data_IF_845703432469
#
_entry.id   IF_845703432469
#
_cell.length_a   1.000
_cell.length_b   1.000
_cell.length_c   1.000
_cell.angle_alpha   90.00
_cell.angle_beta   90.00
_cell.angle_gamma   90.00
#
_symmetry.space_group_name_H-M   'P 1'
#
loop_
_entity.id
_entity.type
_entity.pdbx_description
1 polymer ?
#
# COMPACT_ATOMS: atom_id res chain seq x y z
N UNK A 1 -35.18 -35.62 -16.25
CA UNK A 1 -34.05 -36.41 -16.53
C UNK A 1 -32.84 -35.71 -15.88
N UNK A 2 -32.47 -36.54 -15.03
CA UNK A 2 -31.30 -36.14 -14.08
C UNK A 2 -29.92 -35.43 -15.00
N UNK A 3 -29.95 -34.48 -14.65
CA UNK A 3 -28.23 -34.49 -14.99
C UNK A 3 -27.39 -35.18 -14.89
N UNK A 4 -26.58 -36.17 -15.74
CA UNK A 4 -25.38 -36.94 -15.44
C UNK A 4 -24.84 -36.00 -14.71
N UNK A 5 -24.69 -36.66 -13.65
CA UNK A 5 -23.53 -36.30 -12.25
C UNK A 5 -22.33 -35.58 -12.66
N UNK A 6 -21.78 -34.40 -12.66
CA UNK A 6 -20.68 -34.15 -13.34
C UNK A 6 -19.58 -33.64 -12.00
N UNK A 7 -18.45 -33.83 -12.64
CA UNK A 7 -17.41 -34.06 -11.35
C UNK A 7 -16.22 -33.32 -11.70
N UNK A 8 -16.05 -32.29 -10.50
CA UNK A 8 -14.70 -31.39 -11.22
C UNK A 8 -13.42 -31.83 -10.68
N UNK A 9 -12.77 -31.82 -11.36
CA UNK A 9 -11.55 -32.08 -10.74
C UNK A 9 -10.11 -31.04 -10.68
N UNK A 10 -9.95 -30.18 -9.69
CA UNK A 10 -9.28 -29.18 -9.04
C UNK A 10 -7.86 -30.12 -9.19
N UNK A 11 -7.18 -29.06 -9.87
CA UNK A 11 -5.81 -29.27 -10.15
C UNK A 11 -4.90 -28.59 -9.50
N UNK A 12 -4.26 -28.52 -7.93
CA UNK A 12 -3.16 -27.24 -7.56
C UNK A 12 -1.74 -27.29 -7.99
N UNK A 13 -1.13 -26.95 -8.76
CA UNK A 13 -0.07 -27.08 -8.81
C UNK A 13 0.85 -26.45 -7.31
N UNK A 14 2.34 -26.95 -7.37
CA UNK A 14 2.98 -26.17 -6.38
C UNK A 14 3.93 -25.10 -7.34
N UNK A 15 5.18 -24.70 -6.23
CA UNK A 15 6.04 -23.50 -6.81
C UNK A 15 6.48 -23.83 -7.64
N UNK A 16 6.60 -23.97 -9.28
CA UNK A 16 6.95 -24.14 -10.43
C UNK A 16 7.39 -23.70 -11.36
N UNK A 17 7.83 -24.04 -12.70
CA UNK A 17 7.93 -22.63 -13.91
C UNK A 17 7.12 -23.33 -15.33
N UNK A 18 5.68 -24.04 -14.50
CA UNK A 18 4.59 -23.85 -15.70
C UNK A 18 3.84 -23.41 -16.36
N UNK A 19 4.03 -23.65 -17.64
CA UNK A 19 2.90 -22.64 -18.11
C UNK A 19 1.67 -22.63 -18.01
N UNK A 20 0.99 -21.29 -18.18
CA UNK A 20 -0.76 -21.72 -18.09
C UNK A 20 -1.26 -23.00 -19.11
N UNK A 21 -2.06 -23.82 -18.30
CA UNK A 21 -3.31 -24.85 -19.15
C UNK A 21 -1.93 -26.23 -19.19
N UNK A 22 -0.58 -25.98 -18.75
CA UNK A 22 -0.19 -27.53 -18.66
C UNK A 22 -0.19 -28.30 -17.90
N UNK A 23 -0.56 -27.84 -16.62
CA UNK A 23 -0.80 -28.72 -16.02
C UNK A 23 -2.16 -29.64 -16.12
N UNK A 24 -3.26 -28.91 -16.65
CA UNK A 24 -4.04 -29.79 -17.10
C UNK A 24 -4.11 -30.76 -18.12
N UNK A 25 -3.34 -29.76 -19.27
CA UNK A 25 -2.93 -30.69 -20.16
C UNK A 25 -2.74 -32.29 -20.27
N UNK A 26 -1.49 -32.52 -19.22
CA UNK A 26 -0.65 -33.62 -18.91
C UNK A 26 -1.58 -34.24 -18.04
N UNK A 27 -2.10 -34.01 -17.23
CA UNK A 27 -3.59 -35.04 -16.78
C UNK A 27 -4.42 -35.33 -17.62
N UNK A 28 -4.99 -34.80 -18.39
CA UNK A 28 -6.02 -34.70 -19.31
C UNK A 28 -4.94 -36.05 -20.26
N UNK A 29 -3.95 -35.79 -20.46
CA UNK A 29 -3.44 -36.71 -21.68
C UNK A 29 -3.32 -37.63 -20.54
N UNK A 30 -2.71 -37.98 -19.70
CA UNK A 30 -2.93 -39.32 -18.74
C UNK A 30 -4.16 -39.46 -18.84
N UNK A 31 -5.19 -38.92 -17.99
CA UNK A 31 -6.53 -39.84 -17.92
C UNK A 31 -7.16 -40.30 -19.92
N UNK A 32 -6.65 -39.75 -20.77
CA UNK A 32 -6.79 -40.40 -22.08
C UNK A 32 -6.14 -41.57 -22.70
N UNK A 33 -4.90 -41.45 -22.09
CA UNK A 33 -4.27 -42.72 -22.22
C UNK A 33 -3.38 -43.63 -21.88
N UNK A 34 -4.04 -43.59 -20.42
CA UNK A 34 -3.46 -44.05 -19.36
C UNK A 34 -3.26 -45.48 -18.97
N UNK A 35 -2.39 -45.98 -19.27
CA UNK A 35 -2.05 -47.30 -19.28
C UNK A 35 -2.12 -48.22 -20.28
N UNK A 36 -1.57 -49.46 -20.19
CA UNK A 36 -1.64 -50.67 -21.09
C UNK A 36 -2.95 -50.65 -21.09
N UNK A 37 -3.89 -50.18 -22.17
CA UNK A 37 -5.06 -50.93 -21.77
C UNK A 37 -5.56 -49.56 -23.00
N UNK A 38 -7.31 -49.43 -23.30
CA UNK A 38 -8.18 -49.08 -23.68
C UNK A 38 -8.01 -47.28 -23.22
N UNK A 39 -8.21 -46.35 -24.27
CA UNK A 39 -7.88 -44.66 -23.39
C UNK A 39 -9.59 -44.76 -22.29
N UNK A 40 -10.03 -44.44 -21.42
CA UNK A 40 -10.78 -44.37 -20.20
C UNK A 40 -11.74 -43.38 -20.52
N UNK A 41 -11.24 -42.14 -20.93
CA UNK A 41 -11.80 -40.91 -21.36
C UNK A 41 -11.52 -40.34 -22.92
N UNK A 42 -12.69 -40.13 -23.30
CA UNK A 42 -12.78 -40.26 -24.90
C UNK A 42 -13.49 -38.70 -25.29
N UNK A 43 -12.85 -37.67 -25.84
CA UNK A 43 -12.85 -35.94 -25.94
C UNK A 43 -11.79 -35.58 -24.98
N UNK A 44 -12.16 -34.43 -25.22
CA UNK A 44 -11.12 -33.47 -24.42
C UNK A 44 -10.76 -31.93 -25.07
N UNK A 45 -12.19 -31.23 -24.54
CA UNK A 45 -12.29 -29.97 -24.86
C UNK A 45 -11.53 -28.44 -24.21
N UNK A 46 -10.87 -27.77 -24.14
CA UNK A 46 -9.80 -26.99 -23.62
C UNK A 46 -10.75 -25.65 -23.33
N UNK A 47 -11.00 -24.92 -22.63
CA UNK A 47 -11.48 -23.66 -22.08
C UNK A 47 -10.54 -22.79 -21.52
N UNK A 48 -10.59 -21.67 -21.59
CA UNK A 48 -10.48 -20.49 -20.58
C UNK A 48 -11.25 -19.99 -20.03
N UNK A 49 -11.49 -19.82 -18.83
CA UNK A 49 -12.86 -19.98 -17.68
C UNK A 49 -12.46 -18.77 -16.90
N UNK A 50 -13.73 -17.83 -16.61
CA UNK A 50 -13.69 -16.97 -15.12
C UNK A 50 -14.31 -17.42 -14.72
N UNK A 51 -14.03 -17.53 -13.03
CA UNK A 51 -14.83 -18.02 -11.88
C UNK A 51 -14.66 -17.13 -11.20
N UNK A 52 -16.14 -16.57 -10.39
CA UNK A 52 -16.69 -15.56 -9.35
C UNK A 52 -16.09 -16.17 -8.16
N UNK A 53 -14.97 -15.70 -8.22
CA UNK A 53 -14.58 -16.16 -6.36
C UNK A 53 -15.39 -14.92 -5.11
N UNK A 54 -16.34 -15.81 -4.50
CA UNK A 54 -16.84 -15.14 -3.54
C UNK A 54 -15.79 -15.05 -1.93
N UNK A 55 -15.52 -13.68 -0.95
CA UNK A 55 -15.09 -13.84 0.16
C UNK A 55 -15.52 -14.65 0.70
N UNK A 56 -14.43 -15.64 1.30
CA UNK A 56 -15.01 -16.55 2.62
C UNK A 56 -14.93 -15.69 4.26
N UNK A 57 -16.27 -15.53 4.54
CA UNK A 57 -16.10 -14.98 5.62
C UNK A 57 -15.55 -16.14 6.59
N UNK A 58 -14.48 -15.80 7.77
CA UNK A 58 -14.30 -16.32 8.76
C UNK A 58 -15.53 -17.40 9.59
N UNK A 59 -14.93 -18.34 10.14
CA UNK A 59 -15.81 -18.74 10.40
C UNK A 59 -16.64 -18.58 12.04
N UNK A 60 -17.99 -18.90 12.09
CA UNK A 60 -18.56 -18.15 13.43
C UNK A 60 -18.39 -17.74 14.57
N UNK A 61 -16.88 -18.34 15.00
CA UNK A 61 -16.36 -18.34 16.16
C UNK A 61 -16.69 -16.97 17.50
N UNK A 62 -16.39 -15.97 16.13
CA UNK A 62 -16.42 -14.65 17.13
C UNK A 62 -17.47 -13.95 16.44
N UNK A 63 -18.54 -12.95 16.57
CA UNK A 63 -19.18 -12.15 15.73
C UNK A 63 -18.03 -11.14 15.31
N UNK A 64 -18.15 -10.93 14.23
CA UNK A 64 -16.67 -9.70 13.59
C UNK A 64 -17.87 -8.46 14.02
N UNK A 65 -17.56 -7.68 14.56
CA UNK A 65 -18.45 -6.30 15.27
C UNK A 65 -18.94 -5.86 13.84
N UNK A 66 -20.00 -5.99 13.59
CA UNK A 66 -20.94 -5.30 12.65
C UNK A 66 -20.88 -3.60 12.57
N UNK A 67 -19.82 -2.82 11.71
CA UNK A 67 -19.27 -1.59 11.83
C UNK A 67 -18.18 -1.34 13.01
N UNK A 68 -17.86 -2.07 13.91
CA UNK A 68 -16.58 -1.91 14.40
C UNK A 68 -15.34 -1.70 14.12
N UNK A 69 -14.87 -2.30 13.02
CA UNK A 69 -13.52 -2.38 12.33
C UNK A 69 -12.94 -1.05 12.24
N UNK A 70 -13.45 0.05 11.75
CA UNK A 70 -12.44 1.35 11.62
C UNK A 70 -12.32 1.76 13.20
N UNK A 71 -12.95 1.48 14.23
CA UNK A 71 -12.81 2.16 15.76
C UNK A 71 -11.67 1.48 15.95
N UNK A 72 -11.46 0.04 15.99
CA UNK A 72 -10.58 -0.64 16.20
C UNK A 72 -9.06 -0.23 16.05
N UNK A 73 -9.07 -0.09 14.49
CA UNK A 73 -8.00 0.23 13.26
C UNK A 73 -6.99 1.20 13.77
N UNK A 74 -8.30 2.40 14.99
CA UNK A 74 -7.18 3.82 15.30
C UNK A 74 -6.53 3.44 16.36
N UNK A 75 -6.61 2.47 17.27
CA UNK A 75 -5.84 1.72 18.38
C UNK A 75 -4.40 1.10 17.90
N UNK A 76 -4.18 1.59 16.96
CA UNK A 76 -3.04 0.93 16.39
C UNK A 76 -2.08 2.46 15.83
N UNK A 77 -3.41 3.26 15.73
CA UNK A 77 -2.30 4.94 15.22
C UNK A 77 -1.91 5.76 16.51
N UNK A 78 -1.75 5.16 17.77
CA UNK A 78 -1.39 5.46 18.83
C UNK A 78 0.03 4.77 19.59
N UNK A 79 0.94 5.54 19.95
CA UNK A 79 2.17 5.07 20.29
C UNK A 79 1.48 3.92 21.83
N UNK A 80 2.29 3.15 21.50
CA UNK A 80 2.19 2.16 22.60
C UNK A 80 1.28 1.38 23.06
N UNK A 81 -0.19 1.51 22.24
CA UNK A 81 -1.26 1.14 22.44
C UNK A 81 -1.48 -0.71 22.07
N UNK A 82 -1.70 -1.58 22.59
CA UNK A 82 -2.41 -2.89 22.15
C UNK A 82 -2.78 -2.67 20.49
N UNK A 83 -2.85 -4.52 20.03
CA UNK A 83 -3.79 -4.67 19.10
C UNK A 83 -5.06 -4.30 18.88
N UNK A 84 -5.70 -3.99 17.95
CA UNK A 84 -7.45 -4.15 17.74
C UNK A 84 -7.81 -5.44 17.86
N UNK A 85 -7.17 -6.60 17.84
CA UNK A 85 -7.21 -8.13 17.97
C UNK A 85 -7.69 -8.42 19.54
N UNK A 86 -6.31 -7.42 20.05
CA UNK A 86 -6.06 -7.81 21.81
C UNK A 86 -6.92 -7.13 22.27
N UNK A 87 -7.62 -6.07 22.03
CA UNK A 87 -8.87 -5.22 22.53
C UNK A 87 -9.74 -6.03 22.30
N UNK A 88 -10.23 -6.57 21.29
CA UNK A 88 -11.91 -7.28 20.69
C UNK A 88 -11.43 -8.41 21.89
N UNK A 89 -10.60 -9.16 21.90
CA UNK A 89 -10.19 -10.60 22.95
C UNK A 89 -10.61 -10.17 24.65
N UNK A 90 -10.24 -9.37 24.69
CA UNK A 90 -10.04 -8.31 25.92
C UNK A 90 -11.55 -8.12 26.17
N UNK A 91 -12.35 -8.07 25.68
CA UNK A 91 -13.70 -7.20 25.62
C UNK A 91 -14.78 -8.38 25.50
N UNK A 92 -14.44 -9.70 24.81
CA UNK A 92 -15.22 -10.99 24.59
C UNK A 92 -15.54 -11.05 25.77
N UNK A 93 -17.19 -11.50 26.40
CA UNK A 93 -16.96 -12.75 26.95
C UNK A 93 -16.84 -13.33 27.40
N UNK A 94 -15.99 -13.68 28.51
CA UNK A 94 -15.13 -15.03 28.96
C UNK A 94 -16.17 -16.18 28.80
N UNK A 95 -15.32 -17.25 27.95
CA UNK A 95 -16.22 -18.31 28.39
C UNK A 95 -15.85 -19.24 29.29
N UNK A 96 -17.02 -20.02 29.86
CA UNK A 96 -16.88 -20.50 31.38
C UNK A 96 -15.31 -21.53 30.52
N UNK A 97 -14.59 -21.71 32.09
CA UNK A 97 -13.32 -22.55 31.73
C UNK A 97 -13.44 -23.92 31.79
N UNK A 98 -14.60 -24.17 31.49
CA UNK A 98 -14.47 -25.82 31.09
C UNK A 98 -15.13 -26.11 29.90
N UNK A 99 -15.61 -25.37 29.03
CA UNK A 99 -16.12 -25.58 27.80
C UNK A 99 -14.76 -25.74 26.60
N UNK A 100 -14.90 -27.27 25.93
CA UNK A 100 -13.82 -27.49 24.92
C UNK A 100 -13.96 -26.88 24.01
N UNK A 101 -14.79 -26.28 23.78
CA UNK A 101 -14.84 -25.00 22.74
C UNK A 101 -14.29 -24.08 22.67
N UNK A 102 -13.51 -23.77 23.83
CA UNK A 102 -12.11 -22.11 24.03
C UNK A 102 -11.82 -22.00 22.81
N UNK A 103 -11.73 -21.20 22.29
CA UNK A 103 -11.45 -20.63 21.01
C UNK A 103 -9.85 -20.79 21.16
N UNK A 104 -9.49 -21.43 20.10
CA UNK A 104 -8.03 -21.36 19.46
C UNK A 104 -7.54 -19.82 19.33
N UNK A 105 -6.94 -19.75 19.80
CA UNK A 105 -6.29 -18.11 19.65
C UNK A 105 -5.36 -17.64 18.52
N UNK A 106 -4.85 -18.67 18.09
CA UNK A 106 -4.41 -18.54 16.56
C UNK A 106 -5.17 -18.49 15.41
N UNK A 107 -6.46 -19.74 15.58
CA UNK A 107 -7.23 -19.33 14.88
C UNK A 107 -8.32 -18.13 14.65
N UNK A 108 -8.69 -17.85 15.80
CA UNK A 108 -8.97 -16.57 16.37
C UNK A 108 -8.62 -15.37 15.88
N UNK A 109 -7.01 -15.24 15.58
CA UNK A 109 -5.95 -14.21 15.17
C UNK A 109 -6.52 -13.93 13.63
N UNK A 110 -6.17 -15.61 12.76
CA UNK A 110 -6.13 -16.02 11.51
C UNK A 110 -7.89 -15.30 11.27
N UNK A 111 -8.83 -15.54 11.57
CA UNK A 111 -10.16 -15.30 11.15
C UNK A 111 -10.45 -13.22 11.36
N UNK A 112 -9.73 -13.22 12.68
CA UNK A 112 -9.27 -11.78 12.50
C UNK A 112 -8.64 -10.89 11.58
N UNK A 113 -7.40 -11.69 10.81
CA UNK A 113 -7.19 -11.01 9.87
C UNK A 113 -7.74 -11.37 8.60
N UNK A 114 -8.27 -12.55 8.10
CA UNK A 114 -9.05 -12.46 6.86
C UNK A 114 -10.20 -11.77 7.13
N UNK A 115 -10.64 -11.51 8.23
CA UNK A 115 -12.06 -10.48 8.71
C UNK A 115 -12.06 -9.19 8.11
N UNK A 116 -10.59 -8.96 8.11
CA UNK A 116 -10.20 -7.66 7.54
C UNK A 116 -9.12 -7.47 5.98
N UNK A 117 -9.43 -8.40 5.13
CA UNK A 117 -8.87 -8.66 4.17
C UNK A 117 -9.86 -7.85 3.01
N UNK A 118 -9.76 -6.52 2.74
CA UNK A 118 -10.56 -6.24 1.26
C UNK A 118 -9.84 -6.41 0.34
N UNK A 119 -10.32 -7.33 -0.52
CA UNK A 119 -10.43 -7.91 -2.13
C UNK A 119 -10.52 -6.23 -3.15
N UNK A 120 -9.63 -6.44 -3.63
CA UNK A 120 -10.49 -5.28 -4.97
C UNK A 120 -10.74 -5.93 -6.00
N UNK A 121 -11.84 -5.34 -6.66
CA UNK A 121 -12.79 -5.79 -7.63
C UNK A 121 -11.98 -7.04 -8.26
N UNK A 122 -10.93 -6.58 -8.73
CA UNK A 122 -10.12 -7.20 -10.51
C UNK A 122 -10.06 -8.74 -9.58
N UNK A 123 -9.54 -8.73 -8.50
CA UNK A 123 -9.50 -10.34 -7.89
C UNK A 123 -10.66 -11.22 -7.30
N UNK A 124 -11.71 -10.39 -7.75
CA UNK A 124 -12.94 -11.29 -7.54
C UNK A 124 -13.14 -12.37 -8.36
N UNK A 125 -12.65 -12.05 -9.44
CA UNK A 125 -12.42 -13.37 -11.02
C UNK A 125 -11.58 -13.96 -10.42
N UNK A 126 -11.21 -15.24 -11.01
CA UNK A 126 -10.38 -16.34 -10.56
C UNK A 126 -10.09 -16.72 -12.15
N UNK A 127 -8.94 -16.50 -13.15
CA UNK A 127 -8.79 -16.66 -14.39
C UNK A 127 -8.47 -18.10 -14.37
N UNK A 128 -9.01 -19.48 -14.91
CA UNK A 128 -8.17 -20.66 -14.92
C UNK A 128 -8.51 -21.15 -16.68
N UNK A 129 -7.78 -22.55 -16.48
CA UNK A 129 -8.13 -23.18 -17.78
C UNK A 129 -8.88 -24.25 -17.02
N UNK A 130 -9.70 -24.77 -18.10
CA UNK A 130 -10.79 -25.54 -17.95
C UNK A 130 -10.43 -27.07 -19.36
N UNK A 131 -10.59 -28.53 -18.82
CA UNK A 131 -10.44 -29.15 -19.68
C UNK A 131 -11.59 -29.97 -19.13
N UNK A 132 -12.49 -29.93 -20.11
CA UNK A 132 -13.87 -31.26 -20.01
C UNK A 132 -13.69 -32.46 -20.56
N UNK A 133 -13.74 -33.53 -20.37
CA UNK A 133 -13.30 -34.33 -20.53
C UNK A 133 -14.80 -35.56 -20.25
N UNK A 134 -15.23 -36.72 -21.05
CA UNK A 134 -16.20 -37.71 -21.19
C UNK A 134 -15.32 -39.20 -21.03
N UNK A 135 -16.44 -39.27 -19.76
CA UNK A 135 -15.71 -41.31 -19.70
C UNK A 135 -16.32 -42.08 -20.72
N UNK A 136 -15.59 -42.77 -21.35
CA UNK A 136 -15.84 -43.82 -22.53
C UNK A 136 -16.66 -44.77 -21.40
N UNK A 137 -17.15 -45.31 -20.62
CA UNK A 137 -18.28 -46.74 -20.08
C UNK A 137 -19.02 -46.20 -19.95
N UNK A 138 -19.77 -44.68 -19.92
CA UNK A 138 -20.80 -44.40 -18.83
C UNK A 138 -21.08 -42.69 -19.62
N UNK A 139 -19.99 -42.09 -20.47
CA UNK A 139 -20.07 -41.27 -21.25
C UNK A 139 -20.39 -39.89 -20.04
N UNK A 140 -19.85 -40.11 -19.05
CA UNK A 140 -19.98 -39.03 -17.36
C UNK A 140 -18.92 -38.09 -17.92
N UNK A 141 -19.33 -36.90 -17.90
CA UNK A 141 -18.59 -35.22 -17.89
C UNK A 141 -17.60 -35.45 -17.14
N UNK A 142 -15.91 -35.50 -16.90
CA UNK A 142 -15.24 -34.62 -15.75
C UNK A 142 -15.04 -33.15 -16.85
N UNK A 143 -14.90 -32.32 -15.70
CA UNK A 143 -14.15 -30.90 -16.01
C UNK A 143 -13.02 -31.11 -15.22
N UNK A 144 -11.61 -30.91 -15.56
CA UNK A 144 -10.61 -30.36 -14.97
C UNK A 144 -10.08 -29.39 -14.83
N UNK A 145 -9.85 -28.66 -13.82
CA UNK A 145 -9.57 -27.03 -13.58
C UNK A 145 -8.18 -26.74 -13.14
N UNK A 146 -7.44 -25.95 -13.02
CA UNK A 146 -6.33 -25.53 -13.17
C UNK A 146 -5.80 -24.09 -12.03
N UNK A 147 -5.39 -24.66 -10.81
CA UNK A 147 -5.16 -23.52 -9.79
C UNK A 147 -3.73 -23.27 -9.41
N UNK A 148 -3.24 -21.66 -9.31
CA UNK A 148 -1.98 -21.99 -9.25
C UNK A 148 -1.55 -21.73 -7.39
N UNK A 149 -0.65 -22.58 -6.88
CA UNK A 149 -0.49 -21.58 -5.53
C UNK A 149 -0.10 -20.71 -5.66
N UNK A 150 1.08 -20.42 -6.88
CA UNK A 150 1.93 -19.26 -7.36
C UNK A 150 1.07 -17.79 -7.27
N UNK A 151 -0.50 -18.47 -7.54
CA UNK A 151 -0.86 -17.03 -7.62
C UNK A 151 -0.98 -15.89 -6.58
N UNK A 152 -1.27 -16.84 -5.18
CA UNK A 152 -1.21 -15.97 -3.74
C UNK A 152 0.00 -15.71 -3.26
N UNK A 153 1.44 -16.03 -4.18
CA UNK A 153 2.61 -15.66 -4.25
C UNK A 153 3.00 -14.52 -5.14
N UNK A 154 2.67 -14.46 -6.12
CA UNK A 154 2.82 -13.66 -7.48
C UNK A 154 3.12 -12.54 -6.80
N UNK A 155 4.31 -12.17 -6.74
CA UNK A 155 4.56 -10.39 -6.97
C UNK A 155 4.36 -10.27 -7.85
N UNK A 156 3.80 -9.14 -8.49
CA UNK A 156 3.18 -8.54 -9.97
C UNK A 156 4.33 -8.31 -10.84
N UNK A 157 4.38 -7.81 -11.91
CA UNK A 157 5.85 -7.75 -12.67
C UNK A 157 6.26 -6.58 -12.09
N UNK A 158 7.43 -6.69 -12.51
CA UNK A 158 8.12 -5.22 -12.16
C UNK A 158 8.82 -5.29 -10.92
N UNK A 159 10.60 -5.05 -10.59
CA UNK A 159 11.62 -4.27 -10.03
C UNK A 159 10.43 -3.80 -9.07
N UNK A 160 9.89 -2.67 -9.46
CA UNK A 160 9.48 -1.82 -8.67
C UNK A 160 8.21 -2.31 -7.31
N UNK A 161 7.56 -2.87 -7.82
CA UNK A 161 6.18 -3.88 -7.12
C UNK A 161 7.09 -4.74 -6.19
N UNK A 162 8.08 -5.64 -6.90
CA UNK A 162 8.86 -6.32 -6.06
C UNK A 162 9.50 -5.66 -4.67
N UNK A 163 9.97 -4.81 -5.28
CA UNK A 163 10.86 -3.48 -4.22
C UNK A 163 9.73 -3.33 -3.09
N UNK A 164 8.56 -2.61 -3.42
CA UNK A 164 7.39 -1.64 -2.59
C UNK A 164 6.52 -2.93 -1.94
N UNK A 165 6.63 -4.17 -2.35
CA UNK A 165 6.00 -5.41 -1.77
C UNK A 165 7.00 -5.99 -0.78
N UNK A 166 8.26 -5.82 -0.45
CA UNK A 166 9.46 -5.67 0.00
C UNK A 166 9.28 -5.02 1.32
N UNK A 167 8.94 -3.82 0.49
CA UNK A 167 9.13 -2.41 2.14
C UNK A 167 7.99 -2.89 2.23
N UNK A 168 6.84 -3.11 2.03
CA UNK A 168 5.38 -3.39 2.85
C UNK A 168 5.60 -4.54 3.78
N UNK A 169 6.46 -5.51 3.34
CA UNK A 169 6.64 -6.67 4.34
C UNK A 169 7.63 -6.46 5.45
N UNK A 170 8.28 -5.51 5.49
CA UNK A 170 9.51 -4.16 6.23
C UNK A 170 8.21 -3.92 7.49
N UNK A 171 7.81 -3.47 6.80
CA UNK A 171 6.36 -2.87 8.10
C UNK A 171 5.56 -2.91 8.58
N UNK A 172 5.27 -4.50 8.10
CA UNK A 172 3.88 -5.13 8.23
C UNK A 172 4.43 -6.30 9.10
N UNK A 173 5.82 -7.05 9.16
CA UNK A 173 6.43 -7.83 10.03
C UNK A 173 6.84 -7.47 11.22
N UNK A 174 6.71 -6.22 11.38
CA UNK A 174 6.95 -5.50 12.78
C UNK A 174 5.64 -5.15 13.58
N UNK A 175 4.32 -5.07 12.71
CA UNK A 175 3.04 -4.87 13.37
C UNK A 175 2.43 -6.71 13.65
N UNK A 176 2.88 -7.51 13.27
CA UNK A 176 2.73 -9.01 13.10
C UNK A 176 3.29 -9.99 14.31
N UNK A 177 4.69 -8.88 14.57
CA UNK A 177 5.62 -9.28 15.58
C UNK A 177 4.81 -8.85 16.91
N UNK A 178 4.08 -7.81 16.86
CA UNK A 178 3.55 -7.29 17.85
C UNK A 178 2.01 -8.01 17.88
N UNK A 179 1.72 -8.14 16.87
CA UNK A 179 0.44 -9.22 17.36
C UNK A 179 0.74 -10.90 17.98
N UNK A 180 1.78 -11.16 17.16
CA UNK A 180 1.97 -12.20 18.39
C UNK A 180 2.61 -12.18 19.48
N UNK A 181 2.89 -11.43 19.95
CA UNK A 181 3.15 -10.81 21.59
C UNK A 181 1.82 -10.63 22.63
N UNK A 182 0.70 -10.23 21.39
CA UNK A 182 -0.25 -9.46 21.95
C UNK A 182 -1.24 -11.09 22.42
N UNK A 183 -1.17 -12.06 21.61
CA UNK A 183 -1.27 -13.36 21.54
C UNK A 183 -1.04 -14.14 22.58
N UNK A 184 0.24 -14.29 22.71
CA UNK A 184 0.81 -14.88 23.39
C UNK A 184 0.24 -14.38 25.54
N UNK A 185 0.49 -13.21 25.34
CA UNK A 185 -0.13 -12.08 26.49
C UNK A 185 -1.47 -12.91 26.66
N UNK A 186 -2.33 -12.61 25.91
CA UNK A 186 -3.82 -13.20 26.32
C UNK A 186 -3.65 -14.63 26.44
N UNK A 187 -3.15 -15.73 25.73
CA UNK A 187 -3.17 -16.84 27.23
C UNK A 187 -2.57 -17.14 27.91
N UNK A 188 -1.19 -16.13 28.19
CA UNK A 188 -0.71 -16.71 29.31
C UNK A 188 -1.34 -15.69 30.93
N UNK A 189 -2.09 -14.98 30.53
CA UNK A 189 -2.92 -13.94 31.05
C UNK A 189 -2.09 -12.87 31.98
N UNK A 190 -1.18 -12.77 30.96
CA UNK A 190 0.20 -11.85 31.63
C UNK A 190 0.26 -11.13 33.05
N UNK A 191 1.45 -11.25 33.78
CA UNK A 191 1.94 -9.95 34.59
C UNK A 191 2.70 -8.50 33.99
N UNK A 192 2.90 -8.06 34.76
CA UNK A 192 3.93 -6.98 34.45
C UNK A 192 5.02 -6.72 33.69
N UNK A 193 5.72 -7.71 33.65
CA UNK A 193 6.74 -8.15 32.65
C UNK A 193 6.23 -8.34 31.01
N UNK A 194 5.15 -8.81 31.13
CA UNK A 194 4.43 -9.16 29.54
C UNK A 194 3.46 -8.37 29.33
N UNK A 195 3.25 -7.03 30.27
CA UNK A 195 2.53 -5.83 29.80
C UNK A 195 3.45 -4.84 29.57
N UNK A 196 4.65 -4.64 29.76
CA UNK A 196 6.12 -3.97 29.24
C UNK A 196 6.48 -4.47 27.90
N UNK A 197 6.62 -5.66 27.71
CA UNK A 197 6.70 -6.41 26.44
C UNK A 197 5.90 -5.89 25.85
N UNK A 198 4.61 -6.03 25.53
CA UNK A 198 4.09 -6.11 24.54
C UNK A 198 3.82 -4.37 24.49
N UNK A 199 3.78 -3.25 25.54
CA UNK A 199 4.18 -2.11 25.04
C UNK A 199 5.14 -1.69 24.65
N UNK A 200 6.01 -2.44 24.60
CA UNK A 200 7.59 -2.19 24.11
C UNK A 200 7.13 -2.24 22.42
N UNK A 201 7.04 -3.41 22.18
CA UNK A 201 6.47 -4.12 20.91
C UNK A 201 5.66 -3.14 19.87
N UNK A 202 4.79 -2.32 20.55
CA UNK A 202 3.49 -1.89 20.08
C UNK A 202 4.37 -0.19 19.72
N UNK A 203 5.48 0.25 20.79
CA UNK A 203 6.37 1.35 20.37
C UNK A 203 7.02 1.44 19.31
N UNK A 204 8.02 -0.10 19.39
CA UNK A 204 8.71 -0.13 18.15
C UNK A 204 8.11 -0.35 16.72
N UNK A 205 6.64 -1.13 16.70
CA UNK A 205 5.63 -1.03 15.74
C UNK A 205 5.48 0.21 15.44
N UNK A 206 5.17 1.24 16.05
CA UNK A 206 4.44 2.51 15.81
C UNK A 206 5.96 3.53 15.21
N UNK A 207 7.38 2.94 16.48
CA UNK A 207 8.10 3.87 15.67
C UNK A 207 9.03 3.58 14.18
N UNK A 208 8.57 2.43 13.86
CA UNK A 208 8.84 2.14 12.47
C UNK A 208 7.98 2.69 11.25
N UNK A 209 6.87 2.60 11.71
CA UNK A 209 5.95 2.73 11.06
C UNK A 209 5.96 4.08 10.86
N UNK A 210 5.46 5.39 11.84
CA UNK A 210 5.44 6.65 11.81
C UNK A 210 6.65 7.50 11.56
N UNK A 211 7.72 7.42 12.39
CA UNK A 211 9.13 8.07 12.98
C UNK A 211 10.10 7.43 11.41
N UNK A 212 10.07 6.02 11.22
CA UNK A 212 10.97 5.89 10.55
C UNK A 212 10.65 5.95 8.72
N UNK A 213 9.69 6.36 8.49
CA UNK A 213 8.48 6.90 7.26
C UNK A 213 8.66 7.88 6.79
N UNK A 214 8.73 9.13 8.17
CA UNK A 214 9.22 10.41 8.36
C UNK A 214 10.65 10.48 7.87
N UNK A 215 11.70 9.96 8.62
CA UNK A 215 13.19 9.93 8.25
C UNK A 215 13.22 9.93 6.60
N UNK A 216 13.18 8.68 6.11
CA UNK A 216 12.67 8.38 4.71
C UNK A 216 12.71 9.59 3.95
N UNK A 217 10.81 9.60 4.20
CA UNK A 217 10.23 11.10 3.22
C UNK A 217 11.24 12.22 3.42
N UNK A 218 12.13 12.74 4.32
CA UNK A 218 13.32 13.62 4.52
C UNK A 218 14.03 13.61 4.00
N UNK A 219 14.69 12.14 3.84
CA UNK A 219 15.43 11.61 2.62
C UNK A 219 15.49 11.75 1.24
N UNK A 220 14.48 11.35 0.81
CA UNK A 220 13.18 11.72 -0.48
C UNK A 220 13.28 13.18 -0.63
N UNK A 221 12.73 13.80 0.01
CA UNK A 221 13.08 15.48 -0.08
C UNK A 221 14.05 16.24 -0.85
N UNK A 222 15.30 15.08 -0.06
CA UNK A 222 16.47 15.80 -0.39
C UNK A 222 16.73 15.62 -1.67
N UNK A 223 16.72 14.39 -2.46
CA UNK A 223 16.32 14.32 -3.81
C UNK A 223 16.49 15.27 -4.79
N UNK A 224 14.81 15.82 -4.76
CA UNK A 224 14.78 17.19 -5.91
C UNK A 224 15.55 17.99 -5.14
N UNK A 225 16.28 18.34 -3.92
CA UNK A 225 17.24 19.36 -3.99
C UNK A 225 18.59 19.12 -4.34
N UNK A 226 18.84 17.82 -4.57
CA UNK A 226 20.29 17.47 -5.03
C UNK A 226 20.36 17.99 -6.61
N UNK A 227 19.07 16.90 -6.81
CA UNK A 227 19.13 16.94 -8.64
C UNK A 227 18.78 18.93 -9.38
N UNK A 228 18.18 19.90 -8.15
CA UNK A 228 18.38 20.77 -8.48
C UNK A 228 19.64 21.32 -9.37
N UNK A 229 20.70 20.71 -7.34
CA UNK A 229 21.80 21.42 -7.80
C UNK A 229 22.83 20.62 -9.29
N UNK A 230 22.18 19.80 -10.17
CA UNK A 230 23.28 19.40 -11.57
C UNK A 230 22.35 19.92 -12.53
N UNK A 231 21.46 21.16 -11.89
CA UNK A 231 21.29 21.91 -13.61
C UNK A 231 22.28 22.76 -13.73
N UNK A 232 22.35 22.99 -15.16
CA UNK A 232 23.85 24.34 -15.55
C UNK A 232 22.93 25.41 -15.32
N UNK A 233 23.40 26.16 -15.05
CA UNK A 233 23.00 27.48 -14.86
C UNK A 233 22.65 28.31 -15.88
N UNK A 234 22.87 28.29 -17.30
CA UNK A 234 21.89 28.27 -18.42
C UNK A 234 20.82 28.05 -18.31
N UNK A 235 20.34 26.80 -18.10
CA UNK A 235 19.14 25.84 -18.15
C UNK A 235 18.55 26.31 -16.71
N UNK A 236 18.71 26.59 -15.93
CA UNK A 236 18.04 26.86 -14.50
C UNK A 236 16.95 27.61 -14.75
N UNK A 237 17.62 28.81 -15.54
CA UNK A 237 16.63 29.99 -15.91
C UNK A 237 15.26 29.12 -16.23
N UNK A 238 15.72 28.73 -17.60
CA UNK A 238 14.41 28.16 -18.47
C UNK A 238 14.06 26.63 -17.78
N UNK A 239 14.56 26.16 -17.57
CA UNK A 239 13.81 25.04 -16.23
C UNK A 239 12.71 25.85 -14.98
N UNK A 240 13.36 26.72 -14.48
CA UNK A 240 12.88 27.36 -13.41
C UNK A 240 11.18 28.28 -13.90
N UNK A 241 11.43 29.01 -15.42
CA UNK A 241 10.48 29.47 -15.80
C UNK A 241 9.61 28.37 -16.37
N UNK A 242 9.71 27.04 -17.14
CA UNK A 242 9.32 26.29 -17.30
C UNK A 242 8.18 25.81 -16.16
N UNK A 243 8.69 25.45 -15.26
CA UNK A 243 8.27 24.80 -13.70
C UNK A 243 6.90 25.58 -13.39
N UNK A 244 7.13 27.11 -13.44
CA UNK A 244 6.45 27.73 -12.12
C UNK A 244 5.40 28.52 -13.70
N UNK A 245 5.62 28.38 -14.73
CA UNK A 245 4.56 28.54 -15.77
C UNK A 245 3.98 27.10 -15.60
N UNK A 246 3.96 25.66 -15.52
CA UNK A 246 2.72 24.46 -15.34
C UNK A 246 2.66 24.92 -14.05
N UNK A 247 2.57 25.45 -12.94
CA UNK A 247 2.68 25.35 -11.61
C UNK A 247 1.37 26.52 -11.87
N UNK A 248 1.85 27.76 -12.62
CA UNK A 248 0.49 28.89 -12.70
C UNK A 248 -0.77 27.95 -13.61
N UNK A 249 -0.55 27.63 -14.55
CA UNK A 249 -1.63 26.80 -15.13
C UNK A 249 -2.25 26.16 -14.51
N UNK A 250 -2.01 25.08 -13.49
CA UNK A 250 -2.51 24.06 -12.79
C UNK A 250 -3.08 24.82 -11.30
N UNK A 251 -2.55 25.74 -10.91
CA UNK A 251 -3.28 26.51 -10.23
C UNK A 251 -3.84 27.43 -10.71
N UNK A 252 -4.55 27.68 -11.67
CA UNK A 252 -5.54 28.35 -12.01
C UNK A 252 -6.46 27.00 -12.35
N UNK A 253 -6.30 26.17 -12.94
CA UNK A 253 -7.52 25.40 -13.58
C UNK A 253 -7.94 24.78 -12.09
N UNK A 254 -7.49 24.80 -11.30
CA UNK A 254 -8.12 24.57 -9.69
C UNK A 254 -8.42 25.12 -9.02
N UNK A 255 -8.35 26.76 -9.00
CA UNK A 255 -9.44 27.77 -9.05
C UNK A 255 -10.17 27.94 -9.68
N UNK A 256 -10.68 27.77 -10.76
CA UNK A 256 -11.65 27.40 -11.76
C UNK A 256 -12.31 25.87 -10.97
N UNK A 257 -11.95 24.93 -11.01
CA UNK A 257 -12.80 23.16 -10.26
C UNK A 257 -12.97 23.74 -9.26
N UNK A 258 -12.38 24.44 -8.05
CA UNK A 258 -13.01 24.88 -7.11
C UNK A 258 -14.15 25.74 -6.60
N UNK A 259 -14.34 26.86 -7.66
CA UNK A 259 -15.02 27.40 -8.08
C UNK A 259 -16.36 26.57 -8.74
N UNK A 260 -16.38 25.67 -9.49
CA UNK A 260 -17.37 24.90 -9.70
C UNK A 260 -17.84 24.04 -9.08
N UNK A 261 -17.14 23.30 -8.07
CA UNK A 261 -17.64 22.73 -7.14
C UNK A 261 -18.24 22.82 -5.57
N UNK A 262 -17.69 24.32 -5.21
CA UNK A 262 -17.65 24.48 -4.05
C UNK A 262 -19.03 25.25 -3.83
N UNK A 263 -20.29 24.73 -2.78
CA UNK A 263 -21.44 24.99 -2.81
C UNK A 263 -21.65 26.50 -1.64
N UNK A 264 -20.15 26.55 -1.13
CA UNK A 264 -20.53 27.60 -0.01
C UNK A 264 -19.98 29.40 -1.15
N UNK A 265 -20.42 30.26 -0.87
CA UNK A 265 -19.99 31.44 -1.52
C UNK A 265 -18.45 31.58 -1.16
N UNK A 266 -18.64 31.88 0.54
CA UNK A 266 -17.58 32.04 1.32
C UNK A 266 -16.32 31.30 1.09
N UNK A 267 -16.56 30.33 0.95
CA UNK A 267 -15.27 29.18 0.98
C UNK A 267 -14.51 29.30 -0.71
N UNK A 268 -15.66 29.39 -1.49
CA UNK A 268 -15.50 29.47 -2.96
C UNK A 268 -14.93 30.58 -3.49
N UNK A 269 -14.81 32.24 -2.92
CA UNK A 269 -14.20 32.95 -2.85
C UNK A 269 -12.51 33.17 -2.58
N UNK A 270 -12.38 32.40 -1.21
CA UNK A 270 -11.61 32.61 -0.67
C UNK A 270 -10.38 31.59 -1.48
N UNK A 271 -10.79 30.46 -1.42
CA UNK A 271 -10.11 29.45 -2.09
C UNK A 271 -9.51 30.16 -3.46
N UNK A 272 -10.61 30.37 -4.55
CA UNK A 272 -10.37 31.72 -6.17
C UNK A 272 -8.91 32.53 -5.53
N UNK A 273 -9.46 33.37 -4.38
CA UNK A 273 -8.57 34.54 -4.65
C UNK A 273 -7.11 33.85 -3.96
N UNK A 274 -6.81 32.79 -3.28
CA UNK A 274 -5.48 32.16 -2.80
C UNK A 274 -4.98 31.72 -3.83
N UNK A 275 -5.87 30.63 -4.52
CA UNK A 275 -5.18 30.14 -6.11
C UNK A 275 -4.49 31.00 -7.01
N UNK A 276 -5.51 32.27 -7.37
CA UNK A 276 -5.39 33.15 -8.37
C UNK A 276 -3.73 33.74 -7.70
N UNK A 277 -4.13 34.51 -6.35
CA UNK A 277 -2.84 35.04 -6.07
C UNK A 277 -1.17 34.01 -6.03
N UNK A 278 -1.58 32.67 -5.87
CA UNK A 278 -1.02 31.82 -5.44
C UNK A 278 -0.06 31.58 -7.51
N UNK A 279 -1.39 31.36 -8.41
CA UNK A 279 -0.61 31.77 -10.00
C UNK A 279 -0.17 32.83 -10.39
N UNK A 280 -0.19 34.00 -10.08
CA UNK A 280 -0.20 35.32 -9.84
C UNK A 280 1.84 35.30 -9.75
N UNK A 281 2.04 34.91 -8.48
CA UNK A 281 3.35 34.42 -7.66
C UNK A 281 4.16 34.04 -8.65
N UNK A 282 3.52 32.71 -9.21
CA UNK A 282 4.02 31.84 -10.06
C UNK A 282 4.79 32.51 -11.50
N UNK A 283 3.51 33.52 -12.11
CA UNK A 283 3.95 34.54 -13.31
C UNK A 283 4.89 35.15 -12.96
N UNK A 284 4.67 36.26 -11.80
CA UNK A 284 5.98 36.96 -11.31
C UNK A 284 7.55 36.39 -11.51
N UNK A 285 7.53 34.98 -10.63
CA UNK A 285 8.90 33.75 -10.73
C UNK A 285 9.28 33.73 -12.15
N UNK A 286 8.47 33.60 -13.42
CA UNK A 286 8.60 33.12 -14.56
C UNK A 286 9.39 34.57 -14.74
N UNK A 287 8.78 35.24 -15.04
CA UNK A 287 9.45 37.21 -15.28
C UNK A 287 10.17 37.08 -14.70
N UNK A 288 10.83 36.81 -13.47
CA UNK A 288 12.05 37.28 -12.47
C UNK A 288 12.70 36.32 -13.14
N UNK A 289 12.62 34.87 -13.40
CA UNK A 289 13.65 33.74 -13.62
C UNK A 289 14.41 33.95 -15.03
N UNK A 290 13.13 34.22 -16.34
CA UNK A 290 13.78 34.72 -17.39
C UNK A 290 14.61 36.28 -17.50
N UNK A 291 14.64 37.01 -16.63
CA UNK A 291 15.40 38.16 -16.62
C UNK A 291 16.79 38.00 -16.07
N UNK A 292 17.70 37.78 -16.50
CA UNK A 292 19.18 37.72 -16.57
C UNK A 292 19.72 38.70 -15.45
N UNK A 293 18.86 39.30 -14.59
CA UNK A 293 19.26 40.50 -14.04
C UNK A 293 19.72 40.29 -12.21
N UNK A 294 19.03 38.68 -12.05
CA UNK A 294 18.88 38.33 -10.59
C UNK A 294 19.74 36.94 -10.10
N UNK A 295 20.66 37.32 -9.23
CA UNK A 295 21.22 35.91 -8.89
C UNK A 295 20.38 34.22 -8.64
N UNK A 296 20.44 33.91 -9.63
CA UNK A 296 19.41 32.71 -10.55
C UNK A 296 19.75 31.57 -9.18
N UNK A 297 20.90 31.59 -9.55
CA UNK A 297 21.35 30.49 -7.81
C UNK A 297 20.61 30.48 -6.69
N UNK A 298 20.48 32.26 -6.21
CA UNK A 298 19.92 32.43 -5.08
C UNK A 298 17.92 32.03 -4.96
N UNK A 299 17.62 32.64 -6.63
CA UNK A 299 16.09 32.00 -6.44
C UNK A 299 15.59 30.26 -6.55
N UNK A 300 16.42 29.83 -7.58
CA UNK A 300 16.13 28.14 -7.59
C UNK A 300 16.85 27.45 -6.26
N UNK A 301 17.56 27.87 -5.45
CA UNK A 301 17.47 27.53 -3.84
C UNK A 301 16.41 27.95 -3.00
N UNK A 302 15.87 28.90 -3.19
CA UNK A 302 14.57 29.12 -2.44
C UNK A 302 13.77 28.93 -2.88
N UNK A 303 13.18 28.29 -4.40
CA UNK A 303 12.59 28.41 -4.57
C UNK A 303 12.58 26.40 -4.68
N UNK A 304 13.17 25.56 -4.56
CA UNK A 304 14.09 24.35 -3.86
C UNK A 304 13.61 24.45 -2.40
N UNK A 305 13.74 25.24 -1.31
CA UNK A 305 13.37 25.20 0.19
C UNK A 305 12.23 25.15 -0.08
N UNK A 306 11.49 26.37 -0.84
CA UNK A 306 9.81 26.32 -0.49
C UNK A 306 9.08 24.91 -1.09
N UNK A 307 9.81 24.39 -1.93
CA UNK A 307 9.12 22.85 -2.54
C UNK A 307 8.84 21.79 -1.47
N UNK A 308 10.49 21.82 -1.04
CA UNK A 308 10.88 20.74 0.39
C UNK A 308 9.49 21.21 1.32
N UNK A 309 9.45 22.91 1.76
CA UNK A 309 8.63 22.82 2.41
C UNK A 309 7.08 22.62 2.75
N UNK A 310 6.94 22.80 1.84
CA UNK A 310 5.55 22.66 1.13
C UNK A 310 4.75 20.96 1.25
N UNK A 311 6.16 20.15 0.30
CA UNK A 311 5.66 18.94 0.01
C UNK A 311 5.80 18.23 1.16
N UNK A 312 6.52 18.54 1.77
CA UNK A 312 6.80 18.24 3.65
C UNK A 312 5.80 18.38 4.10
N UNK A 313 5.01 19.71 4.28
CA UNK A 313 3.63 20.19 5.34
C UNK A 313 2.82 18.75 4.59
N UNK A 314 2.89 18.93 3.59
CA UNK A 314 1.40 18.30 2.57
C UNK A 314 1.38 16.81 2.37
N UNK A 315 2.43 16.29 2.81
CA UNK A 315 2.64 14.65 2.73
C UNK A 315 2.68 13.99 4.43
N UNK A 316 2.89 15.34 5.22
CA UNK A 316 2.92 15.18 6.88
C UNK A 316 1.76 15.44 7.08
N UNK A 317 0.81 16.16 6.54
CA UNK A 317 -0.63 16.04 6.98
C UNK A 317 -1.60 14.84 6.17
N UNK A 318 -1.72 14.62 5.13
CA UNK A 318 -1.70 13.48 4.74
C UNK A 318 -1.48 12.50 5.13
N UNK A 319 -0.07 12.29 5.53
CA UNK A 319 0.37 10.77 6.64
C UNK A 319 -0.15 10.75 7.98
N UNK A 320 -0.28 12.08 9.10
CA UNK A 320 -1.16 12.52 9.92
C UNK A 320 -2.45 11.57 9.41
N UNK A 321 -3.19 11.57 9.00
CA UNK A 321 -4.37 10.95 9.15
C UNK A 321 -4.60 9.35 9.04
N UNK A 322 -3.30 8.83 8.36
CA UNK A 322 -3.30 7.16 8.42
C UNK A 322 -2.79 6.82 10.03
N UNK A 323 -1.56 7.34 10.35
CA UNK A 323 -0.84 7.37 11.57
C UNK A 323 -0.44 8.74 12.51
N UNK A 324 -1.80 8.66 13.65
CA UNK A 324 -1.53 9.59 14.48
C UNK A 324 -0.52 9.82 15.60
N UNK A 325 -0.33 10.97 15.86
CA UNK A 325 0.44 11.35 16.97
C UNK A 325 2.00 11.83 16.37
N UNK A 326 2.04 11.41 14.78
CA UNK A 326 3.40 11.46 14.18
C UNK A 326 3.22 12.74 13.42
N UNK A 327 2.12 13.66 13.82
CA UNK A 327 1.74 15.14 13.43
C UNK A 327 3.27 16.54 13.38
N UNK A 328 3.27 16.67 14.97
CA UNK A 328 4.25 17.13 15.61
C UNK A 328 5.70 16.99 15.21
N UNK A 329 5.96 15.52 15.39
CA UNK A 329 7.22 14.70 14.82
C UNK A 329 7.42 15.41 13.32
N UNK A 330 6.43 15.09 12.33
CA UNK A 330 6.74 14.95 11.25
C UNK A 330 7.04 16.86 10.96
N UNK A 331 6.37 17.43 11.42
CA UNK A 331 6.45 18.83 11.04
C UNK A 331 7.88 19.52 11.98
N UNK A 332 8.50 18.75 13.03
CA UNK A 332 9.08 19.24 13.10
C UNK A 332 10.53 18.85 12.57
N UNK A 333 10.55 17.45 12.17
CA UNK A 333 11.45 17.13 10.71
C UNK A 333 11.71 17.74 9.83
N UNK A 334 10.81 18.11 8.94
CA UNK A 334 10.52 19.10 8.13
C UNK A 334 11.03 20.31 8.17
N UNK A 335 11.00 20.85 9.47
CA UNK A 335 11.11 22.55 9.89
C UNK A 335 12.83 22.39 9.98
N UNK A 336 13.70 21.05 11.06
CA UNK A 336 14.60 20.40 10.80
C UNK A 336 15.63 20.50 9.46
N UNK A 337 14.60 20.19 8.48
CA UNK A 337 15.95 19.39 7.40
C UNK A 337 15.74 20.63 6.65
N UNK A 338 14.77 21.94 6.10
CA UNK A 338 14.59 22.78 5.59
C UNK A 338 15.64 23.43 6.68
N UNK A 339 15.72 24.05 7.62
CA UNK A 339 16.85 24.52 8.60
C UNK A 339 18.14 24.14 8.01
N UNK A 340 18.31 22.60 8.04
CA UNK A 340 19.47 22.32 7.91
C UNK A 340 20.10 22.36 6.27
N UNK A 341 18.93 22.55 5.21
CA UNK A 341 19.14 23.11 3.76
C UNK A 341 19.61 24.42 3.65
N UNK A 342 19.18 25.08 4.64
CA UNK A 342 19.23 26.74 4.98
C UNK A 342 20.40 26.67 4.67
N UNK A 343 21.09 26.22 5.93
CA UNK A 343 22.50 26.09 6.62
C UNK A 343 23.74 25.83 5.20
N UNK A 344 23.48 24.63 5.20
CA UNK A 344 24.29 23.75 4.49
C UNK A 344 24.24 25.12 2.84
N UNK A 345 23.30 25.20 2.51
CA UNK A 345 23.10 25.88 0.89
C UNK A 345 23.58 27.17 1.31
N UNK A 346 23.59 27.66 2.55
CA UNK A 346 24.90 29.16 2.96
C UNK A 346 25.92 28.84 2.26
N UNK A 347 26.55 27.93 3.29
CA UNK A 347 27.92 27.30 3.32
C UNK A 347 28.01 26.85 2.05
N UNK A 348 27.32 26.52 0.96
CA UNK A 348 27.92 25.68 0.08
C UNK A 348 27.89 27.29 -1.16
N UNK A 349 27.02 28.18 -1.27
CA UNK A 349 26.51 29.39 -2.35
C UNK A 349 27.93 29.90 -2.71
N UNK A 350 29.00 30.01 -1.97
CA UNK A 350 30.20 30.57 -2.62
C UNK A 350 30.82 29.34 -3.40
N UNK A 351 31.20 28.34 -3.27
CA UNK A 351 31.59 27.00 -3.92
C UNK A 351 30.93 27.30 -5.36
N UNK A 352 29.52 27.06 -4.93
CA UNK A 352 28.77 26.62 -6.49
C UNK A 352 28.63 27.89 -7.43
N UNK A 353 28.94 29.21 -6.91
CA UNK A 353 29.45 30.43 -7.40
C UNK A 353 30.34 30.57 -8.47
N UNK A 354 31.92 29.84 -7.54
CA UNK A 354 33.37 29.51 -8.41
C UNK A 354 33.36 28.29 -9.10
N UNK A 355 32.46 27.46 -9.33
CA UNK A 355 33.01 26.05 -10.14
C UNK A 355 32.23 26.68 -11.45
N UNK A 356 31.48 27.91 -11.58
CA UNK A 356 31.10 27.82 -13.21
C UNK A 356 32.15 29.16 -13.46
N UNK A 357 33.10 29.66 -12.91
CA UNK A 357 34.08 30.92 -13.19
C UNK A 357 34.98 29.91 -14.06
N UNK A 358 35.19 28.37 -13.84
CA UNK A 358 36.13 27.97 -15.27
C UNK A 358 35.66 26.68 -15.73
#
# INVERSE_FOLDING_TARGET
>A
MSTPDRVAVVVVHGIADQRAGQTVRELARLLCHGGAGEPRYVQGEMHEVLVPVARLEPGAATPAPAGGGQKAETARQRPGTPSGFYQVQRSAPVPAATDPSAPDLGLALNDYLLGRLELPEHEALYESTRVSLRRRANDRPVDLYELYWADLSRLGEGGLRALSASYQLFFHLNTLAADVVDQVSLSVRGGAAWRLLQRLHAWLAWLMKGPAALVQLSMLLLIPFGAAALVSPDQAGQMLAALFAVCAIVLTALAVLSWLHDTSPLVRWAKLLVLLAAALACIVAVLVALNARWPLVKMHFGAGLLAVAALGIWLVERYSRVTSGVRGLGHGLVAATVIGLCVAGRALLPQVSSQFEW
#
